data_IF_850013383428
#
_entry.id   IF_850013383428
#
_cell.length_a   1.000
_cell.length_b   1.000
_cell.length_c   1.000
_cell.angle_alpha   90.00
_cell.angle_beta   90.00
_cell.angle_gamma   90.00
#
_symmetry.space_group_name_H-M   'P 1'
#
loop_
_entity.id
_entity.type
_entity.pdbx_description
1 polymer ?
#
# COMPACT_ATOMS: atom_id res chain seq x y z
N UNK A 1 10.55 8.24 60.34
CA UNK A 1 9.94 8.47 59.70
C UNK A 1 9.34 8.72 58.83
N UNK A 2 9.76 7.87 57.19
CA UNK A 2 8.74 8.23 56.07
C UNK A 2 7.75 9.64 56.15
N UNK A 3 7.89 10.51 56.01
CA UNK A 3 6.28 11.09 56.09
C UNK A 3 5.60 10.77 55.07
N UNK A 4 4.17 10.84 55.01
CA UNK A 4 3.26 10.67 54.14
C UNK A 4 3.14 11.38 53.03
N UNK A 5 3.93 12.48 52.78
CA UNK A 5 4.44 13.23 51.52
C UNK A 5 5.57 12.33 50.68
N UNK A 6 6.16 11.33 51.75
CA UNK A 6 7.32 10.39 50.73
C UNK A 6 6.23 9.22 50.34
N UNK A 7 5.39 9.30 50.90
CA UNK A 7 4.81 7.54 50.19
C UNK A 7 3.58 8.22 49.19
N UNK A 8 3.51 9.50 49.02
CA UNK A 8 2.54 10.26 47.69
C UNK A 8 3.70 10.65 46.99
N UNK A 9 4.33 10.60 47.04
CA UNK A 9 5.49 10.71 45.49
C UNK A 9 5.61 10.30 45.25
N UNK A 10 6.31 8.68 45.96
CA UNK A 10 6.15 7.72 45.06
C UNK A 10 5.28 6.85 44.75
N UNK A 11 3.97 6.92 44.93
CA UNK A 11 2.87 6.67 44.73
C UNK A 11 2.74 7.33 42.92
N UNK A 12 3.26 8.75 43.15
CA UNK A 12 2.79 9.32 41.69
C UNK A 12 3.89 8.74 40.75
N UNK A 13 5.17 8.11 41.01
CA UNK A 13 5.72 8.43 40.56
C UNK A 13 5.70 6.59 39.73
N UNK A 14 5.17 5.62 40.72
CA UNK A 14 4.70 4.26 40.19
C UNK A 14 3.60 4.45 38.91
N UNK A 15 2.51 5.29 39.34
CA UNK A 15 1.63 5.94 38.46
C UNK A 15 2.17 6.19 37.15
N UNK A 16 3.27 7.35 37.08
CA UNK A 16 3.63 8.03 35.45
C UNK A 16 4.34 6.40 35.20
N UNK A 17 5.09 6.01 35.63
CA UNK A 17 6.06 4.47 35.13
C UNK A 17 4.75 3.87 35.05
N UNK A 18 3.92 3.39 35.15
CA UNK A 18 3.31 2.32 34.82
C UNK A 18 2.42 3.20 33.80
N UNK A 19 1.79 4.11 33.31
CA UNK A 19 1.16 4.68 32.49
C UNK A 19 2.20 5.02 31.00
N UNK A 20 3.26 5.44 31.31
CA UNK A 20 4.42 5.14 30.43
C UNK A 20 4.66 4.18 29.61
N UNK A 21 5.05 2.80 31.03
CA UNK A 21 4.90 1.45 30.57
C UNK A 21 3.59 0.98 29.04
N UNK A 22 2.67 1.26 29.81
CA UNK A 22 0.89 0.88 28.91
C UNK A 22 1.10 1.56 28.08
N UNK A 23 1.14 3.15 28.00
CA UNK A 23 1.48 3.41 26.27
C UNK A 23 2.39 3.02 25.39
N UNK A 24 3.62 2.82 26.08
CA UNK A 24 4.79 1.93 25.37
C UNK A 24 4.29 0.46 24.78
N UNK A 25 3.26 -0.23 25.52
CA UNK A 25 3.13 -1.65 25.38
C UNK A 25 2.08 -1.35 24.42
N UNK A 26 0.76 -0.90 24.77
CA UNK A 26 -0.32 -0.16 23.31
C UNK A 26 0.06 0.72 22.59
N UNK A 27 0.88 1.24 22.43
CA UNK A 27 1.42 1.88 21.42
C UNK A 27 1.74 1.26 20.18
N UNK A 28 0.75 0.94 19.09
CA UNK A 28 0.60 0.53 18.01
C UNK A 28 2.21 0.72 17.21
N UNK A 29 2.90 -0.18 17.55
CA UNK A 29 4.24 -0.19 16.73
C UNK A 29 3.79 -0.68 14.95
N UNK A 30 3.79 0.72 14.58
CA UNK A 30 3.67 0.72 13.15
C UNK A 30 4.71 -0.07 12.53
N UNK A 31 5.07 -1.04 12.68
CA UNK A 31 5.45 -2.34 12.31
C UNK A 31 5.51 -1.98 10.26
N UNK A 32 6.00 -1.25 9.89
CA UNK A 32 6.93 -1.18 8.69
C UNK A 32 6.93 -2.46 7.88
N UNK A 33 6.43 -3.21 7.36
CA UNK A 33 6.35 -4.63 6.93
C UNK A 33 7.56 -4.72 6.20
N UNK A 34 8.42 -6.00 7.03
CA UNK A 34 10.33 -5.74 6.72
C UNK A 34 9.93 -5.89 5.23
N UNK A 35 10.97 -4.85 4.80
CA UNK A 35 10.99 -4.22 3.28
C UNK A 35 11.34 -6.05 2.59
N UNK A 36 10.68 -6.93 1.65
CA UNK A 36 10.48 -7.90 1.58
C UNK A 36 11.76 -7.77 0.09
N UNK A 37 12.92 -8.75 1.08
CA UNK A 37 14.33 -8.78 -0.02
C UNK A 37 14.06 -9.19 -1.57
N UNK A 38 12.85 -9.73 -1.67
CA UNK A 38 12.71 -10.40 -3.19
C UNK A 38 11.65 -9.42 -3.74
N UNK A 39 10.79 -8.21 -3.39
CA UNK A 39 10.54 -7.48 -3.63
C UNK A 39 11.63 -6.08 -3.95
N UNK A 40 12.45 -6.32 -3.46
CA UNK A 40 13.92 -5.18 -3.70
C UNK A 40 14.37 -5.88 -5.18
N UNK A 41 14.79 -6.93 -5.00
CA UNK A 41 15.35 -7.90 -6.27
C UNK A 41 14.36 -7.69 -7.48
N UNK A 42 13.44 -7.65 -7.42
CA UNK A 42 12.58 -7.41 -8.79
C UNK A 42 12.89 -5.70 -9.28
N UNK A 43 12.35 -4.76 -8.10
CA UNK A 43 13.10 -3.51 -8.45
C UNK A 43 14.38 -3.39 -8.89
N UNK A 44 15.17 -4.08 -8.39
CA UNK A 44 16.92 -4.00 -9.22
C UNK A 44 16.51 -4.87 -10.72
N UNK A 45 15.95 -5.48 -11.21
CA UNK A 45 15.76 -5.95 -12.75
C UNK A 45 15.38 -5.25 -13.65
N UNK A 46 14.15 -4.30 -12.62
CA UNK A 46 13.90 -3.28 -13.15
C UNK A 46 14.59 -1.95 -13.73
N UNK A 47 15.53 -1.30 -12.58
CA UNK A 47 16.74 -0.22 -12.38
C UNK A 47 17.45 -0.63 -13.47
N UNK A 48 18.17 -2.28 -13.94
CA UNK A 48 18.73 -2.52 -15.31
C UNK A 48 18.26 -2.80 -16.53
N UNK A 49 17.12 -2.21 -16.64
CA UNK A 49 16.13 -2.37 -17.68
C UNK A 49 15.97 -3.96 -18.05
N UNK A 50 15.98 -4.99 -17.04
CA UNK A 50 16.23 -5.92 -17.29
C UNK A 50 14.20 -7.14 -17.15
N UNK A 51 13.65 -6.27 -18.26
CA UNK A 51 11.93 -5.92 -18.23
C UNK A 51 11.45 -7.51 -17.63
N UNK A 52 11.65 -8.59 -18.86
CA UNK A 52 11.27 -9.56 -18.62
C UNK A 52 12.39 -11.02 -17.14
N UNK A 53 12.83 -10.52 -16.84
CA UNK A 53 13.59 -11.06 -15.28
C UNK A 53 12.59 -10.43 -14.43
N UNK A 54 12.53 -9.09 -14.55
CA UNK A 54 11.36 -8.80 -13.54
C UNK A 54 9.91 -9.04 -13.60
N UNK A 55 9.50 -9.25 -14.81
CA UNK A 55 8.35 -9.92 -14.66
C UNK A 55 8.29 -11.42 -14.43
N UNK A 56 9.29 -12.52 -14.64
CA UNK A 56 9.11 -13.66 -14.30
C UNK A 56 9.27 -13.34 -12.58
N UNK A 57 10.30 -12.70 -12.02
CA UNK A 57 10.12 -12.76 -10.60
C UNK A 57 9.30 -12.39 -9.98
N UNK A 58 8.46 -11.25 -10.57
CA UNK A 58 7.01 -10.99 -9.72
C UNK A 58 6.29 -11.84 -10.22
N UNK A 59 6.12 -12.75 -11.19
CA UNK A 59 5.30 -13.56 -11.42
C UNK A 59 5.37 -14.79 -10.33
N UNK A 60 6.62 -15.03 -10.15
CA UNK A 60 7.20 -16.15 -8.91
C UNK A 60 6.49 -16.05 -7.40
N UNK A 61 7.15 -14.84 -7.55
CA UNK A 61 6.41 -14.23 -6.09
C UNK A 61 4.73 -13.94 -5.58
N UNK A 62 3.64 -13.50 -6.60
CA UNK A 62 2.38 -13.41 -6.81
C UNK A 62 1.78 -15.27 -6.60
N UNK A 63 2.98 -16.44 -6.86
CA UNK A 63 1.99 -17.73 -6.87
C UNK A 63 2.78 -17.99 -5.29
N UNK A 64 3.95 -17.29 -4.86
CA UNK A 64 4.02 -18.06 -3.59
C UNK A 64 3.57 -17.22 -2.62
N UNK A 65 3.12 -16.11 -2.75
CA UNK A 65 2.65 -15.14 -1.65
C UNK A 65 1.53 -14.41 -2.86
N UNK A 66 0.48 -14.45 -2.55
CA UNK A 66 -0.44 -13.65 -3.51
C UNK A 66 -1.54 -12.87 -2.64
N UNK A 67 -1.14 -12.18 -1.39
CA UNK A 67 -1.34 -11.43 -0.61
C UNK A 67 -0.82 -9.86 -0.68
N UNK A 68 0.64 -9.70 -1.33
CA UNK A 68 1.39 -8.52 -1.09
C UNK A 68 0.66 -8.08 -2.59
N UNK A 69 -0.28 -6.79 -2.28
CA UNK A 69 -1.26 -5.86 -3.21
C UNK A 69 0.36 -5.10 -3.75
N UNK A 70 1.34 -4.51 -3.19
CA UNK A 70 2.44 -4.08 -4.21
C UNK A 70 2.88 -4.96 -5.05
N UNK A 71 2.82 -6.25 -5.10
CA UNK A 71 4.14 -7.03 -5.97
C UNK A 71 2.80 -6.74 -7.50
N UNK A 72 1.43 -7.26 -7.07
CA UNK A 72 0.43 -6.95 -8.29
C UNK A 72 0.94 -5.52 -9.09
N UNK A 73 0.36 -4.64 -7.98
CA UNK A 73 0.31 -3.27 -8.88
C UNK A 73 1.87 -3.43 -9.53
N UNK A 74 3.37 -3.74 -9.27
CA UNK A 74 4.43 -3.62 -10.06
C UNK A 74 4.38 -4.46 -10.97
N UNK A 75 3.75 -5.80 -11.07
CA UNK A 75 3.36 -6.47 -12.12
C UNK A 75 2.28 -6.06 -13.64
N UNK A 76 1.66 -5.00 -12.84
CA UNK A 76 0.39 -4.55 -13.83
C UNK A 76 0.85 -3.69 -14.49
N UNK A 77 1.72 -2.78 -14.08
CA UNK A 77 2.42 -1.66 -14.24
C UNK A 77 3.57 -2.74 -15.50
N UNK A 78 4.28 -3.50 -15.34
CA UNK A 78 5.32 -3.91 -16.01
C UNK A 78 4.28 -4.48 -17.30
N UNK A 79 2.98 -5.42 -17.36
CA UNK A 79 2.61 -5.88 -18.53
C UNK A 79 2.03 -4.83 -19.24
N UNK A 80 1.81 -3.66 -18.62
CA UNK A 80 1.35 -2.00 -19.59
C UNK A 80 2.29 -1.98 -20.07
N UNK A 81 3.79 -1.39 -19.19
CA UNK A 81 4.86 -1.17 -20.12
C UNK A 81 5.68 -2.00 -21.44
N UNK A 82 5.31 -3.42 -21.78
CA UNK A 82 5.13 -4.59 -22.14
C UNK A 82 4.21 -4.20 -23.05
N UNK A 83 3.09 -3.23 -23.21
CA UNK A 83 2.14 -3.63 -24.26
C UNK A 83 1.42 -4.83 -23.84
N UNK A 84 1.38 -5.62 -23.01
CA UNK A 84 0.43 -6.45 -22.55
C UNK A 84 -1.00 -6.24 -21.71
N UNK A 85 -1.72 -4.92 -22.25
CA UNK A 85 -2.62 -4.30 -21.99
C UNK A 85 -3.70 -4.85 -21.14
N UNK A 86 -4.06 -5.94 -21.63
CA UNK A 86 -5.07 -6.79 -21.37
C UNK A 86 -4.87 -7.43 -20.02
N UNK A 87 -3.70 -8.05 -19.53
CA UNK A 87 -2.79 -8.59 -18.59
C UNK A 87 -3.20 -7.44 -17.55
N UNK A 88 -2.48 -6.61 -17.97
CA UNK A 88 -2.71 -5.36 -16.58
C UNK A 88 -3.45 -4.61 -16.20
N UNK A 89 -4.90 -4.64 -17.03
CA UNK A 89 -6.00 -3.89 -16.84
C UNK A 89 -7.23 -5.63 -15.75
N UNK A 90 -6.84 -6.66 -16.01
CA UNK A 90 -6.99 -7.84 -15.16
C UNK A 90 -6.60 -7.69 -14.02
N UNK A 91 -5.18 -7.72 -13.59
CA UNK A 91 -4.15 -7.61 -12.61
C UNK A 91 -5.00 -6.25 -11.66
N UNK A 92 -5.12 -4.73 -12.41
CA UNK A 92 -5.90 -3.93 -11.59
C UNK A 92 -7.26 -4.01 -11.01
N UNK A 93 -8.08 -4.77 -12.26
CA UNK A 93 -9.33 -5.10 -11.89
C UNK A 93 -9.45 -6.00 -10.12
N UNK A 94 -8.92 -7.04 -9.90
CA UNK A 94 -8.51 -8.19 -9.11
C UNK A 94 -7.80 -7.03 -8.23
N UNK A 95 -7.42 -6.33 -8.38
CA UNK A 95 -6.56 -5.26 -6.95
C UNK A 95 -7.97 -4.89 -6.28
N UNK A 96 -8.51 -4.27 -7.02
CA UNK A 96 -10.14 -3.42 -6.60
C UNK A 96 -11.23 -4.08 -6.26
N UNK A 97 -11.36 -5.39 -6.71
CA UNK A 97 -12.47 -6.42 -6.48
C UNK A 97 -11.74 -6.77 -4.79
N UNK A 98 -10.51 -6.54 -3.95
CA UNK A 98 -10.36 -7.29 -3.15
C UNK A 98 -11.17 -6.57 -1.91
N UNK A 99 -11.70 -7.31 -0.95
CA UNK A 99 -12.38 -6.43 0.17
C UNK A 99 -11.51 -6.10 1.61
N UNK A 100 -10.42 -6.17 0.81
CA UNK A 100 -9.38 -6.33 2.07
C UNK A 100 -8.26 -5.18 2.01
N UNK A 101 -8.61 -3.80 1.07
CA UNK A 101 -7.71 -3.20 0.31
C UNK A 101 -8.15 -1.81 1.17
N UNK A 102 -7.14 -1.22 1.72
CA UNK A 102 -7.77 0.23 1.99
C UNK A 102 -8.37 1.68 1.08
N UNK A 103 -8.96 2.16 1.21
CA UNK A 103 -8.89 2.80 0.45
C UNK A 103 -8.22 3.98 -0.26
N UNK A 104 -6.83 4.12 -0.14
CA UNK A 104 -5.85 4.69 -0.78
C UNK A 104 -5.53 3.36 -1.87
N UNK A 105 -5.29 2.69 -1.16
CA UNK A 105 -5.32 1.42 -2.17
C UNK A 105 -6.02 1.05 -3.76
N UNK A 106 -6.89 1.38 -3.28
CA UNK A 106 -8.03 1.60 -4.18
C UNK A 106 -8.13 2.45 -4.85
N UNK A 107 -7.80 3.66 -4.59
CA UNK A 107 -7.74 4.66 -5.68
C UNK A 107 -6.79 4.52 -6.44
N UNK A 108 -5.53 4.18 -6.07
CA UNK A 108 -4.51 4.01 -6.87
C UNK A 108 -4.54 2.68 -7.58
N UNK A 109 -5.64 1.64 -7.75
CA UNK A 109 -5.84 0.66 -8.39
C UNK A 109 -6.38 1.07 -9.33
N UNK A 110 -7.18 2.46 -9.21
CA UNK A 110 -8.42 3.04 -10.29
C UNK A 110 -7.87 3.71 -10.73
N UNK A 111 -6.98 4.24 -10.47
CA UNK A 111 -5.87 5.26 -11.40
C UNK A 111 -5.37 4.19 -11.93
N UNK A 112 -4.38 3.18 -12.14
CA UNK A 112 -3.78 2.62 -12.31
C UNK A 112 -4.65 1.72 -13.87
N UNK A 113 -5.69 1.41 -13.62
CA UNK A 113 -6.93 0.73 -14.18
C UNK A 113 -7.03 2.09 -15.54
N UNK A 114 -7.36 3.25 -14.62
CA UNK A 114 -7.65 4.49 -15.85
C UNK A 114 -6.40 4.49 -16.77
N UNK A 115 -5.25 4.13 -16.73
CA UNK A 115 -3.57 4.48 -16.94
C UNK A 115 -4.02 2.98 -18.39
N UNK A 116 -4.24 1.81 -17.67
CA UNK A 116 -4.16 1.14 -18.69
C UNK A 116 -5.50 0.77 -19.71
N UNK A 117 -6.48 1.80 -19.75
CA UNK A 117 -7.27 2.18 -20.39
C UNK A 117 -7.21 2.86 -21.00
N UNK A 118 -6.26 3.96 -20.99
CA UNK A 118 -5.56 5.12 -22.04
C UNK A 118 -4.41 3.93 -23.14
N UNK A 119 -4.23 3.10 -22.29
CA UNK A 119 -2.99 2.39 -23.06
C UNK A 119 -3.20 1.49 -24.20
N UNK A 120 -4.95 1.14 -23.55
CA UNK A 120 -5.99 0.13 -24.32
C UNK A 120 -6.44 1.15 -25.62
N UNK A 121 -6.60 2.30 -25.30
CA UNK A 121 -7.31 3.25 -26.77
C UNK A 121 -8.71 3.24 -26.00
N UNK A 122 -9.22 2.93 -25.01
CA UNK A 122 -10.57 2.86 -24.40
C UNK A 122 -11.06 4.46 -23.64
N UNK A 123 -10.97 5.46 -24.33
CA UNK A 123 -10.76 6.97 -23.74
C UNK A 123 -11.64 6.96 -22.96
N UNK A 124 -13.24 6.50 -23.28
CA UNK A 124 -14.41 6.68 -22.14
C UNK A 124 -14.05 6.00 -21.02
N UNK A 125 -14.07 4.81 -20.75
CA UNK A 125 -13.26 4.31 -19.54
C UNK A 125 -12.25 4.80 -18.84
N UNK A 126 -11.43 5.46 -19.24
CA UNK A 126 -10.46 6.15 -19.04
C UNK A 126 -11.08 7.64 -18.35
N UNK A 127 -11.44 8.45 -18.93
CA UNK A 127 -12.34 9.56 -18.45
C UNK A 127 -13.42 9.43 -17.32
N UNK A 128 -13.85 8.08 -17.23
CA UNK A 128 -15.27 7.98 -16.40
C UNK A 128 -14.28 7.59 -14.93
N UNK A 129 -13.19 7.00 -15.00
CA UNK A 129 -12.21 6.60 -13.71
C UNK A 129 -11.41 7.94 -13.38
N UNK A 130 -11.17 8.76 -13.71
CA UNK A 130 -10.41 9.70 -13.65
C UNK A 130 -11.23 10.80 -13.20
N UNK A 131 -12.44 11.18 -13.59
CA UNK A 131 -13.35 12.24 -13.33
C UNK A 131 -13.39 11.60 -11.86
N UNK A 132 -14.13 9.99 -11.88
CA UNK A 132 -14.19 9.84 -10.55
C UNK A 132 -13.47 10.26 -9.36
N UNK A 133 -11.64 9.96 -9.82
CA UNK A 133 -10.74 10.15 -8.63
C UNK A 133 -10.79 11.68 -8.29
N UNK A 134 -10.99 12.44 -9.39
CA UNK A 134 -10.84 13.73 -9.47
C UNK A 134 -11.96 14.46 -8.30
N UNK A 135 -13.55 13.76 -8.39
CA UNK A 135 -14.53 14.21 -7.82
C UNK A 135 -14.10 14.02 -6.38
N UNK A 136 -13.42 12.50 -6.07
CA UNK A 136 -13.19 11.90 -4.60
C UNK A 136 -11.72 12.97 -4.17
N UNK A 137 -10.91 13.59 -4.83
CA UNK A 137 -9.87 14.67 -4.52
C UNK A 137 -10.61 15.86 -3.98
N UNK A 138 -11.19 16.37 -4.59
CA UNK A 138 -12.38 17.48 -4.23
C UNK A 138 -12.81 17.61 -2.87
N UNK A 139 -14.03 16.49 -2.31
CA UNK A 139 -14.52 16.83 -1.39
C UNK A 139 -13.82 15.86 0.26
N UNK A 140 -12.45 15.72 -0.39
CA UNK A 140 -11.37 15.26 1.03
C UNK A 140 -10.77 16.67 1.54
N UNK A 141 -10.70 17.82 0.35
CA UNK A 141 -10.04 19.40 0.66
C UNK A 141 -10.81 19.93 1.30
N UNK A 142 -12.15 19.84 0.93
CA UNK A 142 -13.20 20.77 1.64
C UNK A 142 -13.42 20.22 2.75
N UNK A 143 -12.88 19.07 3.46
CA UNK A 143 -13.24 18.84 4.64
C UNK A 143 -12.83 19.19 5.88
N UNK A 144 -11.63 19.72 5.79
CA UNK A 144 -10.22 20.33 6.37
C UNK A 144 -10.31 21.44 6.14
#
# INVERSE_FOLDING_TARGET
MPTESTFMLAAIFVAIAATGWLLGYFGERDEQPPLNVDYLKGLNFLLNEQTDQAVEHFLKMVRVDSTTIETHFALGTLFRKKGEVNRAIRIHQNIIARPDISDIQRNQAFYSLAKDYLHAGLLDRAEILFTRLADESEYKTESY
#
